data_IF_739234566498
#
_entry.id   IF_739234566498
#
_cell.length_a   1.000
_cell.length_b   1.000
_cell.length_c   1.000
_cell.angle_alpha   90.00
_cell.angle_beta   90.00
_cell.angle_gamma   90.00
#
_symmetry.space_group_name_H-M   'P 1'
#
loop_
_entity.id
_entity.type
_entity.pdbx_description
1 polymer ?
#
# COMPACT_ATOMS: atom_id res chain seq x y z
N UNK A 1 -26.05 14.34 17.79
CA UNK A 1 -24.74 13.62 17.86
C UNK A 1 -23.37 14.42 18.16
N UNK A 2 -22.70 13.71 19.38
CA UNK A 2 -21.55 15.12 19.21
C UNK A 2 -20.81 14.59 18.54
N UNK A 3 -20.32 15.97 17.74
CA UNK A 3 -19.28 15.52 16.83
C UNK A 3 -17.56 15.59 17.66
N UNK A 4 -16.89 14.26 17.25
CA UNK A 4 -15.94 14.37 17.74
C UNK A 4 -14.89 15.09 16.68
N UNK A 5 -13.54 15.90 17.24
CA UNK A 5 -12.50 15.99 16.89
C UNK A 5 -11.66 15.30 16.42
N UNK A 6 -11.15 15.04 14.65
CA UNK A 6 -10.37 14.29 14.56
C UNK A 6 -9.16 14.90 14.48
N UNK A 7 -7.73 14.13 14.23
CA UNK A 7 -6.15 14.58 14.15
C UNK A 7 -6.36 15.05 12.90
N UNK A 8 -4.97 16.43 12.51
CA UNK A 8 -4.86 16.45 10.91
C UNK A 8 -4.53 15.58 10.01
N UNK A 9 -3.54 14.28 10.85
CA UNK A 9 -2.83 13.65 10.15
C UNK A 9 -4.28 12.42 9.67
N UNK A 10 -5.57 12.28 10.49
CA UNK A 10 -6.79 11.27 10.00
C UNK A 10 -6.96 11.83 8.23
N UNK A 11 -7.36 10.42 7.98
CA UNK A 11 -8.09 10.84 6.32
C UNK A 11 -9.63 11.20 6.36
N UNK A 12 -9.52 12.67 5.91
CA UNK A 12 -10.62 13.39 6.00
C UNK A 12 -12.18 12.38 5.34
N UNK A 13 -11.63 11.93 4.27
CA UNK A 13 -13.13 10.67 3.81
C UNK A 13 -13.58 9.55 4.89
N UNK A 14 -12.38 9.20 5.64
CA UNK A 14 -12.93 8.20 6.57
C UNK A 14 -13.57 8.94 8.12
N UNK A 15 -12.74 10.07 7.95
CA UNK A 15 -13.19 10.72 8.98
C UNK A 15 -14.50 11.50 8.79
N UNK A 16 -15.05 11.57 7.58
CA UNK A 16 -16.77 12.20 7.20
C UNK A 16 -17.64 10.98 6.83
N UNK A 17 -17.18 9.58 7.04
CA UNK A 17 -18.05 8.46 7.45
C UNK A 17 -17.70 7.76 8.33
N UNK A 18 -16.64 8.30 9.71
CA UNK A 18 -16.90 7.96 10.79
C UNK A 18 -17.91 8.93 11.77
N UNK A 19 -18.43 10.24 10.82
CA UNK A 19 -18.73 11.01 11.41
C UNK A 19 -20.23 10.88 10.57
N UNK A 20 -20.67 9.85 9.93
CA UNK A 20 -21.74 9.50 9.47
C UNK A 20 -22.44 11.09 8.10
N UNK A 21 -21.06 11.66 8.23
CA UNK A 21 -21.69 12.61 7.21
C UNK A 21 -21.69 12.77 5.86
N UNK A 22 -20.94 11.31 5.33
CA UNK A 22 -21.09 10.92 4.04
C UNK A 22 -21.36 9.17 4.21
N UNK A 23 -21.23 8.02 3.11
CA UNK A 23 -21.63 7.35 2.93
C UNK A 23 -20.72 6.32 2.13
N UNK A 24 -20.03 5.44 2.71
CA UNK A 24 -18.95 4.58 1.74
C UNK A 24 -19.76 4.57 0.41
N UNK A 25 -21.08 3.90 0.76
CA UNK A 25 -21.96 3.50 -0.97
C UNK A 25 -22.24 4.30 -1.92
N UNK A 26 -22.05 5.76 -1.55
CA UNK A 26 -22.50 7.05 -2.76
C UNK A 26 -21.26 7.67 -2.03
N UNK A 27 -20.30 7.96 -1.61
CA UNK A 27 -19.75 9.17 -0.96
C UNK A 27 -20.64 10.09 -0.21
N UNK A 28 -20.38 11.84 -0.60
CA UNK A 28 -21.05 12.64 -0.82
C UNK A 28 -20.65 13.99 -0.35
N UNK A 29 -20.58 15.10 -0.32
CA UNK A 29 -20.47 16.32 0.44
C UNK A 29 -20.57 16.31 2.24
N UNK A 30 -19.17 17.51 2.64
CA UNK A 30 -19.08 17.57 4.13
C UNK A 30 -18.02 18.92 3.89
N UNK A 31 -18.44 19.85 5.09
CA UNK A 31 -17.67 20.90 5.28
C UNK A 31 -16.79 20.39 6.31
N UNK A 32 -15.11 20.45 6.23
CA UNK A 32 -14.10 20.43 7.18
C UNK A 32 -14.05 21.69 7.51
N UNK A 33 -14.30 21.95 9.01
CA UNK A 33 -13.81 22.87 9.43
C UNK A 33 -12.55 22.71 10.84
N UNK A 34 -11.34 23.44 10.40
CA UNK A 34 -10.57 23.47 10.89
C UNK A 34 -10.52 23.75 12.58
N UNK A 35 -10.07 23.34 13.33
CA UNK A 35 -10.59 23.71 14.99
C UNK A 35 -8.84 24.06 15.28
N UNK A 36 -7.62 23.62 14.62
CA UNK A 36 -6.31 24.33 15.45
C UNK A 36 -5.77 22.92 16.62
N UNK A 37 -5.13 23.62 17.04
CA UNK A 37 -4.59 23.17 18.11
C UNK A 37 -5.79 22.00 19.07
N UNK A 38 -5.96 21.21 19.38
CA UNK A 38 -6.47 20.19 20.42
C UNK A 38 -6.12 19.24 21.09
N UNK A 39 -6.64 19.13 22.26
CA UNK A 39 -6.23 18.42 23.58
C UNK A 39 -6.69 17.24 23.85
N UNK A 40 -7.62 16.99 23.44
CA UNK A 40 -8.59 15.27 23.91
C UNK A 40 -9.21 14.40 22.50
N UNK A 41 -8.45 13.57 22.21
CA UNK A 41 -9.26 12.68 20.90
C UNK A 41 -9.43 11.07 21.64
N UNK A 42 -10.98 11.09 21.64
CA UNK A 42 -11.83 10.45 22.00
C UNK A 42 -11.94 9.05 20.46
N UNK A 43 -11.26 7.91 21.18
CA UNK A 43 -11.81 6.96 20.43
C UNK A 43 -12.65 6.21 20.80
N UNK A 44 -13.27 5.27 19.57
CA UNK A 44 -14.73 4.98 19.40
C UNK A 44 -15.13 4.87 18.22
N UNK A 45 -16.50 3.52 17.95
CA UNK A 45 -17.42 3.34 17.45
C UNK A 45 -17.81 4.68 16.19
N UNK A 46 -17.53 4.54 15.40
CA UNK A 46 -18.48 5.38 14.36
C UNK A 46 -19.39 5.02 13.25
N UNK A 47 -20.02 5.83 12.24
CA UNK A 47 -20.35 5.04 11.10
C UNK A 47 -19.79 4.31 10.11
N UNK A 48 -20.68 3.90 9.49
CA UNK A 48 -19.58 3.03 8.26
C UNK A 48 -18.89 2.02 9.01
N UNK A 49 -19.18 1.24 10.35
CA UNK A 49 -18.63 0.18 10.76
C UNK A 49 -16.63 0.68 11.01
N UNK A 50 -16.22 2.15 11.10
CA UNK A 50 -14.82 2.67 11.40
C UNK A 50 -14.81 2.64 12.80
N UNK A 51 -13.40 2.23 13.13
CA UNK A 51 -13.27 2.64 14.47
C UNK A 51 -12.32 3.79 14.90
N UNK A 52 -12.16 4.74 15.27
CA UNK A 52 -11.47 5.59 15.40
C UNK A 52 -10.44 5.30 17.03
N UNK A 53 -9.04 5.46 16.35
CA UNK A 53 -8.47 5.14 17.86
C UNK A 53 -8.39 6.98 18.57
N UNK A 54 -8.01 6.89 19.85
CA UNK A 54 -7.93 7.81 20.50
C UNK A 54 -6.86 8.77 20.81
N UNK A 55 -6.51 9.45 21.01
CA UNK A 55 -4.92 10.28 21.55
C UNK A 55 -5.28 10.85 22.56
N UNK A 56 -4.11 10.50 23.92
CA UNK A 56 -4.69 11.65 25.42
C UNK A 56 -3.53 12.50 25.29
N UNK A 57 -2.99 12.60 24.22
CA UNK A 57 -2.35 13.76 24.14
C UNK A 57 -3.11 14.90 23.07
N UNK A 58 -2.52 16.27 23.02
CA UNK A 58 -2.37 17.52 22.35
C UNK A 58 -1.70 17.09 21.52
N UNK A 59 -2.94 18.03 19.68
CA UNK A 59 -2.11 17.81 18.70
C UNK A 59 -2.55 19.20 18.10
N UNK A 60 -1.43 19.58 17.45
CA UNK A 60 -1.53 21.26 16.82
C UNK A 60 -2.62 21.52 16.02
N UNK A 61 -3.21 20.35 15.36
CA UNK A 61 -4.06 20.30 14.14
C UNK A 61 -4.98 19.42 14.29
N UNK A 62 -6.45 19.82 14.72
CA UNK A 62 -7.97 19.19 14.65
C UNK A 62 -8.68 19.67 14.11
N UNK A 63 -9.49 19.09 13.55
CA UNK A 63 -10.55 19.43 12.30
C UNK A 63 -11.46 18.50 12.53
N UNK A 64 -12.96 19.37 12.69
CA UNK A 64 -14.40 18.46 12.40
C UNK A 64 -15.11 18.67 11.00
N UNK A 65 -16.22 17.71 11.08
CA UNK A 65 -16.52 17.29 9.89
C UNK A 65 -18.48 17.73 9.87
N UNK A 66 -18.58 18.70 9.60
CA UNK A 66 -20.43 18.35 9.22
C UNK A 66 -20.82 18.73 8.27
N UNK A 67 -21.81 18.34 7.63
CA UNK A 67 -22.99 17.81 6.30
C UNK A 67 -22.57 19.15 6.06
N UNK A 68 -22.61 19.43 4.48
CA UNK A 68 -22.47 20.32 4.02
C UNK A 68 -23.90 21.03 3.72
N UNK A 69 -23.62 22.56 3.84
CA UNK A 69 -24.66 23.62 4.17
C UNK A 69 -25.53 23.48 2.94
N UNK A 70 -25.51 23.23 1.68
CA UNK A 70 -26.44 22.97 0.45
C UNK A 70 -27.00 21.28 0.69
N UNK A 71 -28.30 21.70 0.37
CA UNK A 71 -29.03 20.48 -0.07
C UNK A 71 -28.89 19.63 -0.91
N UNK A 72 -28.63 18.01 -1.03
CA UNK A 72 -28.05 17.00 -1.24
C UNK A 72 -28.31 17.28 -3.23
N UNK A 73 -28.80 18.12 -3.88
CA UNK A 73 -28.87 17.85 -5.14
C UNK A 73 -27.93 18.83 -5.28
N UNK A 74 -26.83 19.85 -4.88
CA UNK A 74 -26.50 20.54 -5.10
C UNK A 74 -24.88 19.98 -4.70
N UNK A 75 -24.64 18.79 -3.93
CA UNK A 75 -23.72 18.09 -3.85
C UNK A 75 -23.51 17.45 -5.48
N UNK A 76 -22.37 17.27 -6.18
CA UNK A 76 -21.83 16.23 -6.90
C UNK A 76 -22.01 14.72 -6.18
N UNK A 77 -23.13 14.20 -5.96
CA UNK A 77 -22.70 12.62 -5.68
C UNK A 77 -21.74 11.93 -6.57
N UNK A 78 -20.43 11.34 -5.87
CA UNK A 78 -19.86 10.86 -6.44
C UNK A 78 -20.73 10.00 -6.27
N UNK A 79 -21.92 9.46 -7.21
CA UNK A 79 -22.41 8.05 -7.62
C UNK A 79 -21.11 7.15 -7.81
N UNK A 80 -21.04 6.07 -6.96
CA UNK A 80 -19.64 4.96 -7.24
C UNK A 80 -20.13 4.57 -9.06
N UNK A 81 -19.11 5.13 -9.57
CA UNK A 81 -18.50 5.25 -10.88
C UNK A 81 -18.85 3.68 -11.47
N UNK A 82 -18.16 3.19 -10.46
CA UNK A 82 -18.14 1.63 -10.16
C UNK A 82 -19.64 0.92 -10.27
N UNK A 83 -20.14 1.17 -9.43
CA UNK A 83 -21.65 0.42 -9.14
C UNK A 83 -22.92 0.51 -10.34
N UNK A 84 -22.20 1.91 -10.43
CA UNK A 84 -23.56 1.94 -11.80
C UNK A 84 -23.08 1.49 -13.51
N UNK A 85 -21.67 1.43 -13.17
CA UNK A 85 -21.28 1.77 -14.82
C UNK A 85 -20.62 -0.14 -15.00
N UNK A 86 -20.36 -1.12 -13.90
CA UNK A 86 -20.54 -1.92 -13.74
C UNK A 86 -21.43 -2.90 -14.32
N UNK A 87 -22.55 -2.91 -13.97
CA UNK A 87 -23.80 -3.76 -14.72
C UNK A 87 -23.99 -3.68 -16.15
N UNK A 88 -23.40 -2.30 -16.91
CA UNK A 88 -23.89 -2.30 -18.29
C UNK A 88 -22.54 -2.97 -18.76
N UNK A 89 -21.50 -2.45 -18.55
CA UNK A 89 -20.43 -3.44 -18.89
C UNK A 89 -20.13 -5.03 -18.54
N UNK A 90 -20.73 -5.40 -17.58
CA UNK A 90 -20.42 -6.83 -17.95
C UNK A 90 -21.93 -7.46 -18.84
N UNK A 91 -23.21 -7.09 -18.76
CA UNK A 91 -23.81 -6.96 -19.54
C UNK A 91 -23.27 -6.79 -21.35
N UNK A 92 -23.06 -5.84 -21.46
CA UNK A 92 -21.95 -5.42 -22.79
C UNK A 92 -20.98 -7.04 -23.53
N UNK A 93 -19.70 -6.89 -22.37
CA UNK A 93 -19.20 -8.50 -22.52
C UNK A 93 -19.79 -9.60 -22.56
N UNK A 94 -20.69 -9.85 -21.83
CA UNK A 94 -21.61 -11.18 -21.79
C UNK A 94 -22.68 -11.24 -23.09
N UNK A 95 -23.30 -10.16 -23.89
CA UNK A 95 -23.67 -10.12 -24.69
C UNK A 95 -23.00 -10.69 -26.43
N UNK A 96 -21.73 -9.82 -26.39
CA UNK A 96 -20.64 -10.46 -27.01
C UNK A 96 -19.98 -11.70 -26.89
N UNK A 97 -19.67 -12.06 -25.81
CA UNK A 97 -19.11 -13.51 -25.62
C UNK A 97 -20.43 -14.51 -26.22
N UNK A 98 -21.66 -14.54 -25.48
CA UNK A 98 -22.66 -15.35 -25.90
C UNK A 98 -23.00 -15.36 -27.52
N UNK A 99 -22.88 -14.34 -28.48
CA UNK A 99 -23.22 -14.40 -29.51
C UNK A 99 -21.64 -14.58 -30.45
N UNK A 100 -20.48 -14.44 -29.76
CA UNK A 100 -19.40 -14.86 -30.59
C UNK A 100 -18.74 -15.60 -31.08
N UNK A 101 -18.08 -16.61 -31.55
CA UNK A 101 -17.60 -17.92 -31.82
C UNK A 101 -16.44 -17.34 -31.83
N UNK A 102 -15.71 -16.18 -32.32
CA UNK A 102 -14.55 -15.87 -32.85
C UNK A 102 -14.00 -15.47 -31.63
N UNK A 103 -12.76 -16.55 -31.09
CA UNK A 103 -11.36 -16.16 -30.33
C UNK A 103 -11.42 -14.40 -30.57
N UNK A 104 -10.91 -14.05 -31.50
CA UNK A 104 -10.24 -12.40 -31.70
C UNK A 104 -11.26 -11.92 -30.88
N UNK A 105 -12.63 -11.81 -31.36
CA UNK A 105 -14.01 -11.03 -31.37
C UNK A 105 -14.18 -10.66 -29.90
N UNK A 106 -13.91 -12.08 -29.27
CA UNK A 106 -14.25 -12.70 -27.59
C UNK A 106 -12.93 -11.69 -26.62
N UNK A 107 -12.07 -11.91 -27.21
CA UNK A 107 -10.23 -11.46 -26.23
C UNK A 107 -10.19 -10.39 -26.53
N UNK A 108 -10.60 -9.16 -27.55
CA UNK A 108 -9.84 -8.07 -27.87
C UNK A 108 -11.18 -6.89 -27.24
N UNK A 109 -12.47 -7.46 -27.60
CA UNK A 109 -13.77 -6.62 -26.75
C UNK A 109 -13.64 -6.89 -25.89
N UNK A 110 -13.46 -8.10 -25.01
CA UNK A 110 -12.93 -7.92 -24.21
C UNK A 110 -12.05 -7.59 -23.18
N UNK A 111 -11.24 -7.63 -23.68
CA UNK A 111 -9.68 -6.97 -22.87
C UNK A 111 -10.05 -5.29 -23.19
N UNK A 112 -10.39 -4.68 -24.06
CA UNK A 112 -10.81 -3.04 -24.10
C UNK A 112 -11.41 -2.87 -22.98
N UNK A 113 -12.37 -3.22 -23.33
CA UNK A 113 -14.23 -2.91 -22.60
C UNK A 113 -13.59 -3.24 -21.29
N UNK A 114 -13.07 -4.22 -20.26
CA UNK A 114 -12.61 -4.28 -18.82
C UNK A 114 -11.37 -3.79 -18.67
N UNK A 115 -10.22 -3.56 -19.84
CA UNK A 115 -8.70 -2.80 -19.41
C UNK A 115 -9.85 -0.97 -19.19
N UNK A 116 -10.64 -0.40 -20.13
CA UNK A 116 -10.66 0.93 -20.04
C UNK A 116 -11.92 0.73 -18.67
N UNK A 117 -12.63 0.15 -18.43
CA UNK A 117 -13.96 -0.07 -17.22
C UNK A 117 -12.59 0.19 -15.78
N UNK A 118 -11.62 -0.73 -15.65
CA UNK A 118 -10.86 -0.38 -14.53
C UNK A 118 -10.19 0.50 -14.79
N UNK A 119 -9.09 0.64 -15.70
CA UNK A 119 -8.58 2.30 -15.37
C UNK A 119 -9.55 3.58 -15.56
N UNK A 120 -10.49 3.67 -15.55
CA UNK A 120 -10.92 4.50 -15.53
C UNK A 120 -12.47 4.52 -14.78
N UNK A 121 -13.09 3.54 -14.27
CA UNK A 121 -14.17 3.48 -13.78
C UNK A 121 -14.23 2.60 -12.26
N UNK A 122 -13.83 1.31 -11.88
CA UNK A 122 -13.30 0.44 -10.63
C UNK A 122 -12.72 0.86 -9.80
N UNK A 123 -11.41 0.88 -10.61
CA UNK A 123 -9.89 0.88 -9.99
C UNK A 123 -9.12 1.76 -10.65
N UNK A 124 -9.39 3.45 -11.22
CA UNK A 124 -8.68 3.97 -11.60
C UNK A 124 -7.29 4.29 -11.02
N UNK A 125 -6.88 4.86 -11.60
CA UNK A 125 -4.95 5.65 -11.06
C UNK A 125 -5.20 6.31 -9.93
N UNK A 126 -4.22 6.40 -8.84
CA UNK A 126 -4.21 7.76 -8.02
C UNK A 126 -3.73 8.91 -8.85
N UNK A 127 -4.52 9.84 -8.96
CA UNK A 127 -4.01 11.18 -9.73
C UNK A 127 -4.33 12.23 -8.40
N UNK A 128 -3.79 13.08 -8.10
CA UNK A 128 -3.66 14.48 -7.47
C UNK A 128 -3.99 16.01 -8.12
N UNK A 129 -4.54 17.05 -7.91
CA UNK A 129 -5.04 17.78 -9.02
C UNK A 129 -6.15 18.61 -8.07
N UNK A 130 -6.46 19.55 -8.72
CA UNK A 130 -7.66 20.40 -8.90
C UNK A 130 -8.92 19.64 -9.91
N UNK A 131 -10.30 19.56 -9.48
CA UNK A 131 -11.01 18.53 -9.68
C UNK A 131 -11.52 18.45 -11.32
N UNK A 132 -11.13 19.51 -11.92
CA UNK A 132 -11.91 19.81 -13.08
C UNK A 132 -10.51 18.82 -14.35
N UNK A 133 -9.03 19.22 -13.36
CA UNK A 133 -7.73 18.43 -14.14
C UNK A 133 -8.42 16.48 -13.86
N UNK A 134 -8.84 15.56 -13.11
CA UNK A 134 -8.72 14.49 -12.91
C UNK A 134 -8.93 13.52 -13.58
N UNK A 135 -10.41 14.11 -14.64
CA UNK A 135 -10.36 13.56 -15.50
C UNK A 135 -9.73 13.38 -16.88
N UNK A 136 -9.26 14.49 -17.68
CA UNK A 136 -8.20 14.31 -18.36
C UNK A 136 -6.97 13.68 -17.79
N UNK A 137 -6.11 13.79 -17.17
CA UNK A 137 -5.36 13.04 -16.36
C UNK A 137 -5.26 11.44 -16.35
N UNK A 138 -6.35 10.88 -16.20
CA UNK A 138 -7.08 9.62 -15.90
C UNK A 138 -6.80 8.98 -17.66
N UNK A 139 -7.71 9.95 -18.66
CA UNK A 139 -7.43 9.47 -19.53
C UNK A 139 -6.25 9.24 -20.73
N UNK A 140 -5.34 10.12 -20.39
CA UNK A 140 -3.61 10.58 -20.33
C UNK A 140 -3.01 9.45 -20.31
N UNK A 141 -3.34 8.91 -18.95
CA UNK A 141 -2.94 7.27 -18.17
C UNK A 141 -3.30 6.14 -18.84
N UNK A 142 -4.88 6.35 -19.06
CA UNK A 142 -5.24 5.28 -19.78
C UNK A 142 -5.03 5.02 -21.23
N UNK A 143 -4.17 6.11 -21.76
CA UNK A 143 -3.83 5.46 -23.34
C UNK A 143 -2.57 5.22 -23.48
N UNK A 144 -1.60 6.14 -22.10
CA UNK A 144 -0.36 6.07 -22.00
C UNK A 144 0.14 4.18 -21.94
N UNK A 145 -0.58 3.59 -20.95
CA UNK A 145 -0.55 2.18 -20.79
C UNK A 145 -1.41 1.16 -21.19
N UNK A 146 -2.79 1.79 -22.05
CA UNK A 146 -3.50 0.77 -23.07
C UNK A 146 -2.80 0.10 -24.21
N UNK A 147 -1.69 1.11 -24.67
CA UNK A 147 -0.84 0.87 -26.15
C UNK A 147 -0.10 -0.36 -25.43
N UNK A 148 0.65 -0.28 -24.76
CA UNK A 148 1.41 -1.61 -24.31
C UNK A 148 1.50 -2.58 -24.03
N UNK A 149 -0.03 -1.83 -23.25
CA UNK A 149 -1.33 -3.15 -22.85
C UNK A 149 -1.86 -4.33 -23.75
N UNK A 150 -2.43 -3.38 -24.77
CA UNK A 150 -2.61 -3.73 -26.14
C UNK A 150 -1.78 -5.14 -26.79
N UNK A 151 -0.39 -4.44 -27.26
CA UNK A 151 0.71 -5.09 -27.89
C UNK A 151 0.75 -6.48 -26.71
N UNK A 152 1.18 -6.44 -25.40
CA UNK A 152 1.35 -7.58 -24.96
C UNK A 152 -0.07 -8.45 -25.05
N UNK A 153 -0.99 -7.88 -24.68
CA UNK A 153 -2.39 -8.90 -25.08
C UNK A 153 -2.44 -9.88 -26.30
N UNK A 154 -2.18 -8.68 -27.58
CA UNK A 154 -1.60 -9.45 -28.72
C UNK A 154 -0.93 -10.76 -29.10
N UNK A 155 0.38 -10.23 -28.33
CA UNK A 155 1.33 -11.26 -28.14
C UNK A 155 0.79 -12.32 -27.28
N UNK A 156 0.22 -12.27 -26.07
CA UNK A 156 -0.61 -13.30 -25.17
C UNK A 156 -1.61 -14.17 -25.81
N UNK A 157 -2.66 -13.30 -26.74
CA UNK A 157 -3.46 -13.83 -27.87
C UNK A 157 -2.76 -15.11 -28.62
N UNK A 158 -1.98 -14.52 -29.48
CA UNK A 158 -1.36 -15.31 -30.71
C UNK A 158 -0.85 -16.57 -30.28
N UNK A 159 -0.15 -16.35 -29.03
CA UNK A 159 1.23 -17.28 -28.28
C UNK A 159 0.25 -18.52 -27.63
N UNK A 160 -0.69 -17.83 -26.80
CA UNK A 160 -1.49 -18.75 -25.91
C UNK A 160 -2.83 -18.51 -25.61
N UNK A 161 -4.11 -18.31 -26.57
CA UNK A 161 -5.23 -18.23 -26.30
C UNK A 161 -5.74 -18.77 -27.83
N UNK A 162 -5.01 -18.61 -29.06
CA UNK A 162 -6.00 -18.50 -30.47
C UNK A 162 -6.19 -19.64 -30.83
N UNK A 163 -5.15 -20.93 -30.71
CA UNK A 163 -4.76 -21.77 -31.53
C UNK A 163 -4.65 -22.67 -30.27
N UNK A 164 -5.04 -22.39 -28.97
CA UNK A 164 -5.20 -23.46 -28.11
C UNK A 164 -6.36 -23.52 -27.27
N UNK A 165 -6.24 -22.81 -25.98
CA UNK A 165 -7.65 -22.47 -25.54
C UNK A 165 -9.14 -21.98 -25.78
N UNK A 166 -8.84 -21.01 -26.86
CA UNK A 166 -9.64 -20.48 -26.93
C UNK A 166 -10.29 -20.57 -28.72
N UNK A 167 -9.60 -21.91 -29.13
CA UNK A 167 -9.73 -22.86 -30.32
C UNK A 167 -11.10 -23.35 -31.04
N UNK A 168 -11.63 -22.44 -31.93
CA UNK A 168 -12.94 -23.23 -32.49
C UNK A 168 -13.94 -23.50 -31.25
N UNK A 169 -14.05 -23.02 -30.37
CA UNK A 169 -14.79 -22.68 -29.38
C UNK A 169 -16.88 -23.28 -30.14
N UNK A 170 -17.14 -24.40 -29.94
CA UNK A 170 -18.67 -24.25 -30.99
C UNK A 170 -19.79 -23.52 -30.30
N UNK A 171 -20.69 -22.96 -31.00
CA UNK A 171 -21.72 -22.26 -30.95
C UNK A 171 -22.79 -22.78 -29.52
N UNK A 172 -22.84 -23.77 -29.50
CA UNK A 172 -23.44 -24.31 -28.05
C UNK A 172 -22.54 -23.87 -26.82
N UNK A 173 -21.20 -23.89 -26.69
CA UNK A 173 -20.45 -23.96 -25.52
C UNK A 173 -20.23 -22.45 -25.64
N UNK A 174 -21.21 -21.33 -26.49
CA UNK A 174 -21.21 -19.80 -25.63
C UNK A 174 -21.44 -19.32 -24.42
N UNK A 175 -22.34 -20.20 -23.68
CA UNK A 175 -23.04 -20.32 -22.20
C UNK A 175 -21.56 -20.51 -21.35
N UNK A 176 -21.39 -21.34 -21.83
CA UNK A 176 -19.95 -22.14 -20.64
C UNK A 176 -18.80 -21.07 -21.33
N UNK A 177 -18.36 -21.31 -22.15
CA UNK A 177 -17.15 -20.19 -22.54
C UNK A 177 -17.50 -19.05 -21.33
N UNK A 178 -18.79 -18.14 -21.68
CA UNK A 178 -19.14 -16.61 -21.24
C UNK A 178 -18.79 -17.00 -19.38
N UNK A 179 -19.49 -18.13 -18.92
CA UNK A 179 -19.34 -18.16 -17.63
C UNK A 179 -17.57 -18.46 -16.95
N UNK A 180 -17.15 -19.49 -17.61
CA UNK A 180 -15.81 -20.18 -17.25
C UNK A 180 -14.56 -19.19 -17.60
N UNK A 181 -14.55 -18.33 -18.67
CA UNK A 181 -13.65 -17.57 -19.29
C UNK A 181 -13.98 -15.73 -18.86
N UNK A 182 -15.07 -15.86 -19.31
CA UNK A 182 -15.21 -13.98 -19.27
C UNK A 182 -15.94 -13.59 -17.59
N UNK A 183 -16.58 -14.74 -16.57
CA UNK A 183 -16.37 -14.63 -15.27
C UNK A 183 -15.04 -14.92 -14.62
N UNK A 184 -14.18 -15.78 -15.36
CA UNK A 184 -12.89 -15.40 -14.07
C UNK A 184 -12.02 -14.22 -14.24
N UNK A 185 -12.38 -14.22 -15.72
CA UNK A 185 -11.78 -12.56 -16.40
C UNK A 185 -12.23 -11.32 -15.41
N UNK A 186 -13.52 -11.09 -15.58
CA UNK A 186 -14.24 -10.25 -14.42
C UNK A 186 -13.66 -10.32 -12.72
N UNK A 187 -13.42 -11.33 -12.74
CA UNK A 187 -13.09 -12.00 -11.54
C UNK A 187 -11.72 -11.28 -10.94
N UNK A 188 -10.67 -11.79 -12.06
CA UNK A 188 -9.23 -11.05 -12.20
C UNK A 188 -9.11 -9.54 -12.18
N UNK A 189 -9.94 -9.24 -13.11
CA UNK A 189 -10.16 -6.88 -13.38
C UNK A 189 -10.29 -6.82 -11.75
N UNK A 190 -10.73 -7.03 -10.97
CA UNK A 190 -12.11 -6.79 -9.89
C UNK A 190 -11.03 -7.34 -8.65
N UNK A 191 -10.01 -8.09 -8.97
CA UNK A 191 -9.12 -8.51 -7.69
C UNK A 191 -9.44 -7.73 -6.35
N UNK A 192 -9.18 -6.34 -6.50
CA UNK A 192 -9.49 -5.87 -5.42
C UNK A 192 -10.70 -5.72 -4.26
N UNK A 193 -11.98 -5.87 -5.13
CA UNK A 193 -13.17 -6.00 -4.50
C UNK A 193 -13.31 -7.54 -4.66
N UNK A 194 -12.32 -8.66 -4.98
CA UNK A 194 -12.47 -10.35 -5.04
C UNK A 194 -11.52 -10.69 -4.52
N UNK A 195 -10.60 -10.81 -5.06
CA UNK A 195 -9.32 -11.98 -4.18
C UNK A 195 -8.88 -11.14 -3.27
N UNK A 196 -8.24 -10.34 -3.31
CA UNK A 196 -7.83 -9.14 -2.24
C UNK A 196 -8.96 -8.79 -1.10
N UNK A 197 -9.77 -8.84 -0.76
CA UNK A 197 -10.86 -9.10 0.05
C UNK A 197 -11.04 -10.09 0.37
N UNK A 198 -10.87 -10.81 -0.48
CA UNK A 198 -11.77 -12.38 0.31
C UNK A 198 -10.62 -13.03 1.02
N UNK A 199 -9.32 -12.55 0.49
CA UNK A 199 -8.03 -13.52 1.09
C UNK A 199 -7.55 -12.51 1.92
N UNK A 200 -7.34 -12.83 3.46
CA UNK A 200 -6.62 -12.04 4.20
C UNK A 200 -5.32 -12.32 4.38
N UNK A 201 -4.72 -12.15 2.84
CA UNK A 201 -3.03 -11.82 3.02
C UNK A 201 -2.42 -10.39 1.95
N UNK A 202 -2.13 -9.92 3.23
CA UNK A 202 -1.96 -8.36 2.42
C UNK A 202 -0.38 -8.34 1.53
N UNK A 203 0.35 -8.77 2.33
CA UNK A 203 1.57 -9.00 2.02
C UNK A 203 2.70 -10.18 2.53
N UNK A 204 3.44 -11.10 1.83
CA UNK A 204 4.08 -11.86 2.20
C UNK A 204 5.39 -12.17 3.02
N UNK A 205 5.29 -11.08 4.44
CA UNK A 205 6.04 -10.92 5.67
C UNK A 205 5.83 -12.12 6.67
N UNK A 206 6.86 -12.35 7.25
CA UNK A 206 6.69 -13.02 8.37
C UNK A 206 5.64 -11.66 9.53
N UNK A 207 6.27 -10.64 9.68
CA UNK A 207 5.35 -9.46 10.74
C UNK A 207 3.87 -10.09 10.33
N UNK A 208 3.52 -9.74 8.85
CA UNK A 208 1.99 -9.39 8.63
C UNK A 208 1.45 -11.18 8.81
N UNK A 209 1.97 -12.13 8.77
CA UNK A 209 1.62 -13.22 8.61
C UNK A 209 1.09 -13.85 10.37
N UNK A 210 1.70 -12.83 10.78
CA UNK A 210 1.41 -12.92 12.86
C UNK A 210 0.57 -12.20 13.28
N UNK A 211 0.50 -11.17 12.39
CA UNK A 211 -0.66 -9.99 13.20
C UNK A 211 -1.84 -9.97 12.25
N UNK A 212 -2.20 -10.91 11.24
CA UNK A 212 -3.59 -10.65 10.38
C UNK A 212 -3.77 -12.31 10.74
N UNK A 213 -5.65 -12.11 11.56
CA UNK A 213 -6.18 -13.09 11.57
C UNK A 213 -6.30 -13.77 10.73
N UNK A 214 -5.87 -14.96 10.47
CA UNK A 214 -6.15 -16.62 9.18
C UNK A 214 -5.60 -16.20 7.94
N UNK A 215 -4.37 -15.31 8.34
CA UNK A 215 -3.69 -15.44 6.93
C UNK A 215 -3.03 -16.74 7.18
N UNK A 216 -2.42 -17.25 7.95
CA UNK A 216 -1.59 -18.33 7.82
C UNK A 216 -2.62 -19.59 7.04
N UNK A 217 -4.10 -19.51 7.22
CA UNK A 217 -4.79 -20.56 6.80
C UNK A 217 -5.12 -20.11 5.23
N UNK A 218 -5.14 -18.82 5.10
CA UNK A 218 -5.64 -18.73 3.64
C UNK A 218 -4.35 -19.39 2.55
N UNK A 219 -3.34 -18.96 3.58
CA UNK A 219 -1.80 -18.76 2.81
C UNK A 219 -1.81 -20.94 2.55
N UNK A 220 -1.75 -21.16 3.39
CA UNK A 220 -2.26 -22.57 3.16
C UNK A 220 -3.38 -23.49 1.88
N UNK A 221 -4.36 -22.63 2.12
CA UNK A 221 -5.22 -23.14 1.19
C UNK A 221 -4.90 -22.41 -0.25
N UNK A 222 -4.44 -21.32 -0.43
CA UNK A 222 -3.60 -21.03 -1.90
C UNK A 222 -2.69 -21.88 -2.38
N UNK A 223 -1.55 -22.28 -1.37
CA UNK A 223 -0.63 -23.02 -1.80
C UNK A 223 -1.26 -24.66 -2.07
N UNK A 224 -2.01 -24.89 -1.99
CA UNK A 224 -2.59 -26.36 -1.96
C UNK A 224 -3.21 -25.73 -3.48
N UNK A 225 -4.22 -24.87 -3.44
CA UNK A 225 -4.83 -25.10 -4.87
C UNK A 225 -4.16 -24.58 -5.90
N UNK A 226 -2.73 -23.73 -6.10
CA UNK A 226 -2.02 -23.73 -6.97
C UNK A 226 -1.40 -24.83 -7.29
N UNK A 227 -0.72 -25.47 -5.74
CA UNK A 227 -0.16 -27.12 -6.35
C UNK A 227 -1.14 -27.99 -7.20
N UNK A 228 -2.21 -27.87 -6.68
CA UNK A 228 -3.43 -28.74 -7.60
C UNK A 228 -3.30 -28.34 -9.24
N UNK A 229 -3.74 -27.10 -9.49
CA UNK A 229 -3.78 -26.62 -10.33
C UNK A 229 -2.40 -26.82 -11.70
N UNK A 230 -1.37 -26.60 -11.15
CA UNK A 230 0.14 -26.71 -11.51
C UNK A 230 0.21 -28.62 -12.42
N UNK A 231 -0.18 -29.15 -11.15
CA UNK A 231 -0.29 -30.44 -11.20
C UNK A 231 -1.24 -30.98 -12.65
N UNK A 232 -2.34 -30.68 -12.78
CA UNK A 232 -3.12 -30.68 -13.39
C UNK A 232 -3.12 -30.23 -14.35
N UNK A 233 -2.46 -29.03 -14.92
CA UNK A 233 -1.82 -28.56 -16.23
C UNK A 233 -0.52 -29.46 -16.44
N UNK A 234 0.29 -29.46 -15.63
CA UNK A 234 1.89 -30.30 -16.15
C UNK A 234 1.41 -31.88 -16.26
N UNK A 235 -0.38 -32.23 -16.18
CA UNK A 235 -0.35 -33.43 -16.49
C UNK A 235 -1.01 -33.21 -17.91
N UNK A 236 -1.66 -32.34 -17.61
CA UNK A 236 -2.55 -32.04 -19.38
C UNK A 236 -1.66 -31.64 -20.33
N UNK A 237 -0.57 -31.34 -20.32
CA UNK A 237 1.05 -30.83 -21.22
C UNK A 237 1.64 -32.14 -21.44
N UNK A 238 1.69 -33.31 -20.14
CA UNK A 238 2.12 -34.23 -20.54
C UNK A 238 1.63 -34.91 -21.47
N UNK A 239 -0.05 -35.49 -21.35
CA UNK A 239 -0.80 -36.07 -22.17
C UNK A 239 -0.50 -35.52 -24.14
N UNK A 240 -0.33 -33.94 -24.15
CA UNK A 240 -0.25 -33.37 -25.05
C UNK A 240 1.60 -33.36 -25.76
N UNK A 241 2.05 -33.88 -24.83
CA UNK A 241 3.85 -34.38 -25.23
C UNK A 241 4.25 -32.96 -25.64
N UNK A 242 3.80 -32.16 -24.50
CA UNK A 242 4.13 -30.35 -24.94
C UNK A 242 5.09 -29.98 -23.56
N UNK A 243 5.51 -30.90 -22.78
CA UNK A 243 5.99 -30.76 -21.43
C UNK A 243 7.44 -30.55 -21.47
N UNK A 244 8.24 -30.53 -22.17
CA UNK A 244 9.74 -30.50 -22.34
C UNK A 244 9.79 -28.88 -22.75
N UNK A 245 9.37 -28.30 -23.96
CA UNK A 245 9.57 -27.18 -24.50
C UNK A 245 9.30 -25.94 -23.07
N UNK A 246 8.30 -26.50 -22.48
CA UNK A 246 7.78 -25.53 -21.11
C UNK A 246 8.46 -26.01 -19.79
N UNK A 247 8.77 -26.98 -19.53
CA UNK A 247 10.26 -26.88 -18.50
C UNK A 247 10.87 -26.45 -19.09
N UNK A 248 11.59 -26.29 -20.12
CA UNK A 248 13.16 -25.63 -20.55
C UNK A 248 12.49 -24.07 -20.66
N UNK A 249 11.62 -23.48 -21.20
CA UNK A 249 11.13 -22.12 -20.81
C UNK A 249 10.59 -21.55 -19.28
N UNK A 250 10.12 -22.09 -18.51
CA UNK A 250 9.91 -21.92 -16.98
C UNK A 250 11.60 -22.53 -16.47
N UNK A 251 12.32 -23.17 -16.47
CA UNK A 251 13.36 -22.97 -15.92
C UNK A 251 14.73 -21.70 -16.60
N UNK A 252 14.34 -21.30 -17.69
CA UNK A 252 14.91 -19.66 -17.82
C UNK A 252 14.31 -18.74 -17.26
N UNK A 253 12.90 -18.51 -16.99
CA UNK A 253 12.31 -18.00 -16.01
C UNK A 253 12.57 -17.77 -14.62
N UNK A 254 12.80 -19.12 -14.55
CA UNK A 254 12.80 -19.05 -12.75
C UNK A 254 14.52 -18.84 -12.55
N UNK A 255 15.29 -19.19 -13.39
CA UNK A 255 17.00 -18.72 -13.38
C UNK A 255 16.54 -16.70 -13.20
N UNK A 256 16.21 -16.56 -13.68
CA UNK A 256 16.02 -14.85 -13.53
C UNK A 256 15.22 -14.41 -12.95
N UNK A 257 14.08 -14.74 -11.93
CA UNK A 257 14.05 -14.67 -10.78
C UNK A 257 15.04 -14.89 -9.61
N UNK A 258 15.39 -16.05 -9.86
CA UNK A 258 16.75 -16.27 -8.57
C UNK A 258 17.59 -15.38 -8.84
N UNK A 259 18.06 -14.91 -10.32
CA UNK A 259 18.92 -13.55 -10.16
C UNK A 259 18.42 -12.67 -9.58
N UNK A 260 17.14 -12.31 -9.67
CA UNK A 260 16.63 -11.03 -8.76
C UNK A 260 16.52 -10.96 -7.44
N UNK A 261 16.24 -12.35 -7.02
CA UNK A 261 15.94 -12.89 -5.63
C UNK A 261 17.47 -12.42 -4.71
N UNK A 262 18.48 -13.02 -5.86
CA UNK A 262 20.39 -12.91 -5.35
C UNK A 262 20.48 -11.65 -5.44
N UNK A 263 20.53 -10.44 -6.06
CA UNK A 263 20.17 -9.40 -6.08
C UNK A 263 19.86 -8.55 -5.04
N UNK A 264 18.96 -8.70 -4.79
CA UNK A 264 17.91 -8.06 -3.21
C UNK A 264 18.68 -8.79 -2.33
N UNK A 265 19.05 -10.21 -1.93
CA UNK A 265 19.66 -11.01 -0.76
C UNK A 265 20.96 -10.57 -0.68
N UNK A 266 21.92 -9.81 -1.39
CA UNK A 266 23.22 -9.50 -1.62
C UNK A 266 23.25 -7.93 -1.41
N UNK A 267 22.42 -7.55 -1.49
CA UNK A 267 21.81 -5.74 -1.15
C UNK A 267 22.66 -4.94 -2.06
N UNK A 268 23.05 -5.73 -3.54
CA UNK A 268 23.45 -4.93 -4.53
C UNK A 268 22.69 -3.59 -5.00
N UNK A 269 22.97 -2.30 -4.24
CA UNK A 269 22.05 -1.58 -4.83
C UNK A 269 21.06 -1.02 -4.79
N UNK A 270 20.67 -1.71 -3.33
CA UNK A 270 19.16 -1.20 -2.26
C UNK A 270 18.33 -1.57 -3.50
N UNK A 271 18.61 -2.68 -4.67
CA UNK A 271 17.36 -3.08 -5.55
C UNK A 271 16.47 -4.05 -5.28
N UNK A 272 15.58 -4.41 -4.69
CA UNK A 272 14.62 -5.47 -4.35
C UNK A 272 13.73 -5.84 -5.41
N UNK A 273 13.80 -7.20 -5.39
CA UNK A 273 12.70 -8.12 -6.46
C UNK A 273 11.05 -8.03 -6.01
N UNK A 274 10.18 -7.03 -6.71
CA UNK A 274 8.65 -7.58 -6.22
C UNK A 274 8.08 -8.00 -7.24
N UNK A 275 7.17 -8.97 -7.03
CA UNK A 275 6.74 -9.58 -8.54
C UNK A 275 5.13 -9.10 -8.22
N UNK A 276 4.79 -8.01 -9.47
CA UNK A 276 3.23 -7.77 -9.57
C UNK A 276 2.23 -8.67 -9.97
N UNK A 277 1.24 -8.75 -9.11
CA UNK A 277 0.33 -9.67 -9.94
C UNK A 277 0.16 -9.58 -11.79
N UNK A 278 0.36 -8.51 -12.09
CA UNK A 278 0.12 -8.55 -13.34
C UNK A 278 1.25 -9.46 -14.03
N UNK A 279 3.04 -9.21 -13.74
CA UNK A 279 3.86 -10.24 -13.80
C UNK A 279 3.61 -11.68 -13.38
N UNK A 280 2.48 -11.98 -12.20
CA UNK A 280 2.24 -13.45 -12.07
C UNK A 280 1.31 -13.97 -13.29
N UNK A 281 0.42 -13.04 -13.70
CA UNK A 281 -0.33 -13.01 -14.79
C UNK A 281 0.75 -13.42 -16.21
N UNK A 282 1.15 -12.27 -16.59
CA UNK A 282 2.23 -12.99 -17.54
C UNK A 282 3.37 -14.67 -17.63
N UNK A 283 3.54 -14.52 -16.38
CA UNK A 283 4.06 -16.04 -16.26
C UNK A 283 3.62 -16.79 -16.30
N UNK A 284 2.17 -16.89 -15.80
CA UNK A 284 1.28 -18.24 -15.55
C UNK A 284 0.63 -18.21 -17.23
N UNK A 285 0.46 -17.13 -17.45
CA UNK A 285 -0.69 -17.51 -18.93
C UNK A 285 -0.35 -18.37 -19.84
N UNK A 286 0.82 -18.57 -20.45
CA UNK A 286 1.52 -19.77 -21.14
C UNK A 286 0.98 -21.13 -20.74
N UNK A 287 0.95 -21.58 -19.19
CA UNK A 287 0.65 -22.59 -18.93
C UNK A 287 -1.07 -22.74 -19.30
N UNK A 288 -1.68 -22.18 -19.49
CA UNK A 288 -3.19 -21.87 -19.71
C UNK A 288 -3.21 -22.51 -21.06
N UNK A 289 -2.58 -22.43 -21.92
CA UNK A 289 -2.47 -22.89 -23.63
C UNK A 289 -2.86 -24.39 -24.07
N UNK A 290 -3.83 -24.58 -23.01
CA UNK A 290 -4.26 -26.28 -23.63
C UNK A 290 -5.87 -25.62 -23.47
N UNK A 291 -6.53 -26.88 -24.14
CA UNK A 291 -8.09 -26.92 -24.61
C UNK A 291 -8.84 -27.63 -23.44
N UNK A 292 -9.07 -27.25 -22.15
CA UNK A 292 -9.57 -27.78 -21.22
C UNK A 292 -10.61 -26.82 -20.46
N UNK A 293 -11.96 -26.91 -19.40
CA UNK A 293 -12.42 -26.22 -18.89
C UNK A 293 -11.87 -25.63 -17.84
N UNK A 294 -11.06 -26.09 -16.82
CA UNK A 294 -10.34 -25.50 -16.20
C UNK A 294 -9.18 -24.54 -16.83
N UNK A 295 -8.60 -24.53 -18.12
CA UNK A 295 -7.64 -23.79 -18.42
C UNK A 295 -8.46 -22.92 -19.15
N UNK A 296 -10.03 -22.45 -19.41
CA UNK A 296 -10.33 -21.52 -19.69
C UNK A 296 -10.93 -20.64 -18.28
N UNK A 297 -10.57 -21.04 -17.03
CA UNK A 297 -11.32 -20.24 -15.96
C UNK A 297 -9.78 -19.56 -15.54
N UNK A 298 -8.35 -20.50 -15.35
CA UNK A 298 -6.88 -20.17 -15.12
C UNK A 298 -6.78 -19.02 -16.26
N UNK A 299 -6.80 -18.50 -17.80
CA UNK A 299 -6.71 -18.23 -18.55
C UNK A 299 -7.63 -16.70 -18.45
N UNK A 300 -8.48 -16.62 -18.46
CA UNK A 300 -9.64 -15.88 -17.58
C UNK A 300 -9.27 -15.14 -16.45
N UNK A 301 -8.94 -15.65 -15.75
CA UNK A 301 -8.49 -15.19 -14.26
C UNK A 301 -7.54 -14.20 -14.60
N UNK A 302 -5.99 -14.80 -15.20
CA UNK A 302 -4.74 -14.42 -15.22
C UNK A 302 -5.11 -12.98 -16.30
N UNK A 303 -5.92 -13.39 -17.48
CA UNK A 303 -6.12 -12.26 -18.31
C UNK A 303 -6.29 -10.84 -17.39
N UNK A 304 -7.42 -11.31 -16.36
CA UNK A 304 -8.11 -10.42 -15.73
C UNK A 304 -7.25 -9.40 -14.57
N UNK A 305 -5.93 -10.46 -13.87
CA UNK A 305 -5.36 -9.59 -12.91
C UNK A 305 -4.17 -8.94 -13.69
N UNK A 306 -4.01 -9.39 -15.28
CA UNK A 306 -3.18 -8.78 -16.40
C UNK A 306 -3.88 -7.18 -16.32
N UNK A 307 -4.94 -6.64 -16.54
CA UNK A 307 -6.27 -5.83 -16.69
C UNK A 307 -5.52 -5.03 -15.37
N UNK A 308 -6.20 -5.69 -14.71
CA UNK A 308 -6.00 -5.02 -13.10
C UNK A 308 -4.78 -4.11 -12.63
N UNK A 309 -3.48 -5.52 -12.72
CA UNK A 309 -2.39 -4.99 -12.71
C UNK A 309 -1.76 -3.74 -13.61
N UNK A 310 -2.16 -3.77 -14.76
CA UNK A 310 -1.75 -2.51 -15.78
C UNK A 310 -2.69 -1.30 -15.84
N UNK A 311 -3.63 -1.81 -15.68
CA UNK A 311 -4.65 -0.56 -15.62
C UNK A 311 -4.39 0.27 -14.69
N UNK A 312 -4.14 -0.63 -13.79
CA UNK A 312 -3.97 0.67 -12.12
C UNK A 312 -2.95 1.10 -12.03
N UNK A 313 -1.74 0.47 -12.02
CA UNK A 313 -0.50 0.62 -11.73
C UNK A 313 0.44 0.74 -12.67
N UNK A 314 0.27 0.21 -13.94
CA UNK A 314 1.18 0.38 -14.85
C UNK A 314 2.31 -0.74 -15.29
N UNK A 315 3.33 -0.47 -16.18
CA UNK A 315 4.13 -1.54 -16.25
C UNK A 315 5.44 -1.71 -15.27
N UNK A 316 4.70 -1.47 -13.88
CA UNK A 316 5.58 -1.13 -12.86
C UNK A 316 6.78 -2.07 -12.44
N UNK A 317 7.71 -1.66 -12.40
CA UNK A 317 9.23 -2.75 -12.68
C UNK A 317 9.01 -3.96 -11.33
N UNK A 318 10.27 -5.22 -11.83
CA UNK A 318 10.27 -6.49 -10.96
C UNK A 318 11.19 -5.87 -10.26
N UNK A 319 11.98 -5.06 -10.77
CA UNK A 319 12.88 -4.73 -9.69
C UNK A 319 13.32 -3.59 -9.34
N UNK A 320 12.41 -3.06 -8.27
CA UNK A 320 12.65 -1.49 -7.37
C UNK A 320 13.53 -0.78 -6.70
N UNK A 321 13.59 -0.16 -6.06
CA UNK A 321 14.57 -0.22 -5.02
C UNK A 321 13.71 -0.08 -3.98
N UNK A 322 14.56 -0.01 -2.92
CA UNK A 322 13.99 -0.33 -1.62
C UNK A 322 13.18 0.95 -0.84
N UNK A 323 13.69 2.32 -1.49
CA UNK A 323 12.99 3.58 -1.57
C UNK A 323 11.77 3.33 -1.87
N UNK A 324 11.40 2.91 -3.66
CA UNK A 324 9.92 3.10 -3.84
C UNK A 324 9.61 1.83 -2.88
N UNK A 325 9.41 0.85 -2.67
CA UNK A 325 9.05 0.00 -1.93
C UNK A 325 8.49 0.11 -1.07
N UNK A 326 9.27 0.97 0.05
CA UNK A 326 8.96 1.53 1.38
C UNK A 326 7.51 2.18 1.51
N UNK A 327 7.43 3.18 0.02
CA UNK A 327 6.44 4.34 -0.11
C UNK A 327 6.78 5.74 1.10
N UNK A 328 6.46 6.55 0.82
CA UNK A 328 5.97 7.75 2.21
C UNK A 328 5.75 7.46 3.75
N UNK A 329 5.12 6.09 3.84
CA UNK A 329 5.10 5.59 5.35
C UNK A 329 5.83 4.51 5.78
N UNK A 330 6.78 3.75 4.94
CA UNK A 330 7.54 2.80 5.34
C UNK A 330 8.86 3.02 6.58
N UNK A 331 8.56 1.69 7.33
CA UNK A 331 10.49 2.20 8.05
C UNK A 331 11.50 1.68 6.74
N UNK A 332 12.58 1.97 7.44
CA UNK A 332 14.10 2.25 6.70
C UNK A 332 14.65 1.20 7.00
N UNK A 333 14.35 0.55 8.19
CA UNK A 333 15.01 -0.38 8.50
C UNK A 333 16.44 0.21 9.29
N UNK A 334 16.32 1.30 9.57
CA UNK A 334 18.07 1.77 9.66
C UNK A 334 18.18 0.99 11.37
N UNK A 335 19.21 0.79 11.15
CA UNK A 335 20.15 0.18 12.42
C UNK A 335 20.80 1.42 13.63
N UNK A 336 20.24 2.30 13.18
CA UNK A 336 20.84 4.05 13.77
C UNK A 336 19.74 4.57 14.49
N UNK A 337 19.61 5.22 15.48
CA UNK A 337 18.63 6.06 16.15
C UNK A 337 19.47 7.09 17.35
N UNK A 338 19.01 8.10 17.44
CA UNK A 338 20.09 9.11 18.45
C UNK A 338 19.93 8.53 20.07
N UNK A 339 20.50 8.71 20.28
CA UNK A 339 20.54 7.59 21.86
C UNK A 339 20.95 9.02 22.81
N UNK A 340 20.22 8.89 23.74
CA UNK A 340 19.87 9.96 24.66
C UNK A 340 21.67 10.02 25.73
N UNK A 341 22.22 10.97 26.04
CA UNK A 341 23.54 11.08 26.37
C UNK A 341 22.75 10.89 28.51
N UNK A 342 22.57 9.65 28.93
CA UNK A 342 22.03 9.35 30.09
C UNK A 342 20.20 9.82 29.82
N UNK A 343 20.26 10.61 31.35
CA UNK A 343 18.75 10.66 31.32
C UNK A 343 18.60 12.70 30.92
N UNK A 344 16.97 12.39 30.69
CA UNK A 344 17.20 13.67 30.26
C UNK A 344 17.17 14.66 31.09
N UNK A 345 17.35 16.13 31.42
CA UNK A 345 17.32 17.09 32.64
C UNK A 345 15.78 17.38 32.34
N UNK A 346 14.85 17.42 33.06
CA UNK A 346 13.33 17.64 33.64
C UNK A 346 13.75 18.83 34.47
N UNK A 347 13.24 20.20 34.45
CA UNK A 347 13.16 20.99 35.43
C UNK A 347 12.08 21.54 35.57
N UNK A 348 11.31 21.02 36.99
CA UNK A 348 9.83 21.40 37.74
C UNK A 348 9.93 22.82 38.45
N UNK A 349 9.45 23.54 38.40
CA UNK A 349 9.43 24.48 39.35
C UNK A 349 7.83 24.60 39.60
N UNK A 350 8.09 25.33 40.99
CA UNK A 350 6.70 25.20 42.08
C UNK A 350 6.06 26.69 41.82
N UNK A 351 6.78 27.28 40.92
CA UNK A 351 6.25 28.70 40.76
C UNK A 351 5.73 28.90 39.70
N UNK A 352 3.92 29.64 40.44
CA UNK A 352 2.84 29.27 38.89
C UNK A 352 3.09 30.40 38.32
N UNK A 353 4.25 30.88 37.85
CA UNK A 353 4.32 31.63 36.58
C UNK A 353 5.74 31.45 35.74
N UNK A 354 6.33 30.36 35.53
CA UNK A 354 7.35 29.49 35.23
C UNK A 354 7.05 28.09 34.23
N UNK A 355 7.63 28.06 32.89
CA UNK A 355 7.37 26.93 32.54
C UNK A 355 8.16 25.44 32.85
N UNK A 356 7.84 24.63 32.59
CA UNK A 356 8.14 23.18 32.89
C UNK A 356 9.45 23.00 31.59
N UNK A 357 10.31 22.64 31.58
CA UNK A 357 11.33 21.97 30.62
C UNK A 357 11.94 20.66 30.76
N UNK A 358 11.96 19.94 29.43
CA UNK A 358 12.59 19.29 29.73
C UNK A 358 14.24 19.25 28.34
N UNK A 359 15.18 18.45 28.49
CA UNK A 359 16.47 18.76 28.00
C UNK A 359 16.88 17.20 27.60
N UNK A 360 17.09 16.85 26.55
CA UNK A 360 17.64 16.26 26.01
C UNK A 360 19.06 16.32 25.03
N UNK A 361 20.12 15.65 25.49
CA UNK A 361 21.74 15.87 25.17
C UNK A 361 21.90 14.30 24.76
N UNK A 362 22.68 14.36 23.05
CA UNK A 362 22.84 13.54 22.53
C UNK A 362 24.20 12.39 22.69
N UNK A 363 24.23 11.25 22.69
CA UNK A 363 26.26 11.07 22.88
C UNK A 363 26.25 11.36 21.33
N UNK A 364 27.77 11.20 21.62
CA UNK A 364 28.31 11.03 19.54
C UNK A 364 28.21 10.16 19.15
N UNK A 365 28.34 10.10 17.75
CA UNK A 365 28.26 8.84 16.97
C UNK A 365 29.08 7.37 17.32
N UNK A 366 30.09 7.58 17.26
CA UNK A 366 30.91 6.37 17.88
C UNK A 366 30.66 5.82 19.27
N UNK A 367 30.14 6.62 20.15
CA UNK A 367 29.08 6.03 21.75
C UNK A 367 28.01 5.40 21.37
N UNK A 368 27.19 6.37 20.06
CA UNK A 368 26.21 5.44 20.00
C UNK A 368 26.01 4.48 19.15
N UNK A 369 27.10 3.87 18.69
CA UNK A 369 27.24 2.60 17.77
C UNK A 369 27.90 1.59 19.11
N UNK A 370 28.53 2.10 19.96
CA UNK A 370 29.10 1.14 21.12
C UNK A 370 27.70 0.85 22.02
N UNK A 371 26.89 1.89 22.17
CA UNK A 371 25.48 2.11 23.41
C UNK A 371 24.73 1.02 22.22
N UNK A 372 24.12 1.06 21.24
CA UNK A 372 23.50 0.28 20.21
C UNK A 372 23.74 -1.60 20.31
N UNK A 373 24.56 -2.17 20.63
CA UNK A 373 25.02 -3.73 21.10
C UNK A 373 25.49 -3.80 19.98
N UNK A 374 26.90 -3.78 19.27
CA UNK A 374 27.77 -4.60 17.73
C UNK A 374 26.75 -5.76 17.30
N UNK A 375 26.22 -6.83 17.76
CA UNK A 375 25.68 -7.55 16.73
C UNK A 375 24.17 -6.90 15.90
N UNK A 376 23.48 -5.95 16.45
CA UNK A 376 22.50 -5.32 15.79
C UNK A 376 22.79 -4.04 15.02
N UNK A 377 24.20 -3.50 14.95
CA UNK A 377 24.75 -2.56 13.89
C UNK A 377 25.45 -2.88 13.32
N UNK A 378 26.52 -3.86 13.17
CA UNK A 378 26.95 -4.72 12.15
C UNK A 378 27.74 -3.62 11.50
N UNK A 379 28.49 -3.94 10.23
CA UNK A 379 29.27 -3.30 9.20
C UNK A 379 28.14 -2.06 8.51
N UNK A 380 26.81 -2.66 8.49
CA UNK A 380 25.62 -1.69 7.66
C UNK A 380 25.61 -0.35 8.80
N UNK A 381 25.82 -0.73 10.17
CA UNK A 381 25.53 1.26 10.64
C UNK A 381 26.66 2.00 11.02
N UNK A 382 27.69 1.22 11.09
CA UNK A 382 29.09 2.10 10.21
C UNK A 382 28.89 2.61 9.02
N UNK A 383 28.42 2.02 7.90
CA UNK A 383 28.30 2.78 6.45
C UNK A 383 27.07 4.09 6.74
N UNK A 384 26.21 3.65 7.54
CA UNK A 384 24.48 4.50 7.64
C UNK A 384 25.61 6.12 8.48
N UNK A 385 26.54 5.63 9.96
CA UNK A 385 26.86 6.07 10.21
C UNK A 385 28.09 7.71 9.29
N UNK A 386 28.31 7.11 8.62
CA UNK A 386 29.72 7.71 8.02
C UNK A 386 28.61 8.60 7.06
N UNK A 387 27.38 8.87 6.60
CA UNK A 387 26.18 9.10 6.60
C UNK A 387 25.06 10.31 6.46
N UNK A 388 25.47 9.97 8.13
CA UNK A 388 24.60 11.13 9.02
C UNK A 388 25.22 12.57 8.47
N UNK A 389 23.76 13.46 8.62
CA UNK A 389 24.07 15.26 8.51
C UNK A 389 23.40 15.85 9.39
N UNK A 390 22.54 15.11 10.33
CA UNK A 390 21.68 15.50 11.66
C UNK A 390 20.57 14.68 12.52
N UNK A 391 20.02 15.14 13.08
CA UNK A 391 19.15 14.99 13.86
C UNK A 391 17.44 16.21 13.55
N UNK A 392 16.75 14.55 14.30
CA UNK A 392 15.18 15.10 13.82
C UNK A 392 14.88 15.23 15.19
N UNK A 393 13.81 15.50 15.75
CA UNK A 393 12.97 15.08 17.13
C UNK A 393 11.12 15.39 16.73
N UNK A 394 10.48 14.46 16.70
CA UNK A 394 8.93 14.23 17.33
C UNK A 394 8.63 14.61 18.24
N UNK A 395 7.55 15.26 18.78
CA UNK A 395 7.11 15.36 19.54
C UNK A 395 5.32 15.04 19.15
N UNK A 396 4.52 13.75 19.77
CA UNK A 396 3.43 14.33 19.31
C UNK A 396 3.25 13.60 17.72
N UNK A 397 4.25 12.77 17.34
CA UNK A 397 3.72 12.19 16.20
C UNK A 397 4.15 13.96 14.84
N UNK A 398 4.85 14.35 15.42
CA UNK A 398 4.86 16.12 14.68
C UNK A 398 6.47 16.20 14.59
N UNK A 399 7.22 16.32 13.81
CA UNK A 399 8.64 16.85 13.66
C UNK A 399 8.51 18.15 14.16
N UNK A 400 9.61 18.84 15.16
CA UNK A 400 9.47 19.62 16.03
C UNK A 400 10.80 20.44 15.81
N UNK A 401 11.80 19.79 15.78
CA UNK A 401 13.01 20.28 15.76
C UNK A 401 13.78 19.15 14.44
N UNK A 402 14.72 19.97 13.97
CA UNK A 402 15.51 19.90 12.77
C UNK A 402 17.02 20.63 13.17
N UNK A 403 17.91 19.76 12.87
CA UNK A 403 19.78 19.97 13.54
C UNK A 403 20.52 19.87 12.78
N UNK A 404 21.03 20.26 11.43
CA UNK A 404 22.43 19.70 11.01
C UNK A 404 23.90 19.83 11.87
N UNK A 405 24.75 18.83 11.32
CA UNK A 405 25.78 18.47 12.09
C UNK A 405 26.78 19.65 11.87
N UNK A 406 26.57 20.41 10.33
CA UNK A 406 27.35 21.24 9.66
C UNK A 406 27.35 22.69 10.67
N UNK A 407 26.26 22.77 11.10
CA UNK A 407 25.85 23.78 12.37
C UNK A 407 26.58 23.92 13.65
N UNK A 408 26.21 22.61 14.25
CA UNK A 408 26.40 22.14 15.35
C UNK A 408 26.62 20.74 15.66
N UNK A 409 28.23 20.65 15.97
CA UNK A 409 28.40 19.13 16.54
C UNK A 409 27.22 18.51 17.46
N UNK A 410 26.54 16.75 17.13
CA UNK A 410 25.96 16.18 17.82
C UNK A 410 26.40 16.27 19.23
N UNK A 411 27.52 16.35 19.76
CA UNK A 411 27.93 16.32 20.67
C UNK A 411 27.53 17.77 21.44
N UNK A 412 27.38 18.67 21.40
CA UNK A 412 26.96 20.44 21.66
C UNK A 412 26.05 20.38 21.00
N UNK A 413 24.80 19.51 20.67
CA UNK A 413 23.32 19.87 20.42
C UNK A 413 22.50 19.57 21.64
N UNK A 414 21.86 20.77 21.62
CA UNK A 414 20.63 19.81 22.91
C UNK A 414 19.33 20.37 22.34
N UNK A 415 18.58 19.70 22.49
CA UNK A 415 16.74 19.72 22.45
C UNK A 415 16.16 20.14 23.65
N UNK A 416 15.55 21.33 24.08
CA UNK A 416 15.27 21.62 24.78
C UNK A 416 13.70 22.25 24.11
N UNK A 417 12.62 21.26 25.56
CA UNK A 417 11.13 21.46 24.74
C UNK A 417 10.56 21.96 26.15
N UNK A 418 9.48 22.89 26.10
CA UNK A 418 9.18 23.86 27.42
C UNK A 418 7.47 23.79 27.38
N UNK A 419 6.99 23.55 28.57
CA UNK A 419 5.22 23.47 28.58
C UNK A 419 4.70 24.29 29.53
N UNK A 420 3.44 24.54 29.43
CA UNK A 420 2.98 25.29 30.44
C UNK A 420 2.35 24.30 31.47
N UNK A 421 3.13 24.17 32.12
CA UNK A 421 2.01 22.90 33.43
C UNK A 421 0.52 23.12 33.55
N UNK A 422 0.16 24.42 33.31
CA UNK A 422 -1.16 24.79 33.89
C UNK A 422 -2.21 24.31 32.79
N UNK A 423 -1.47 24.32 31.27
CA UNK A 423 -2.43 24.26 30.20
C UNK A 423 -2.51 22.97 29.80
N UNK A 424 -0.66 22.32 29.80
CA UNK A 424 -0.75 20.85 29.45
C UNK A 424 -0.08 20.03 30.10
N UNK A 425 -1.79 19.62 30.62
CA UNK A 425 -1.44 18.38 31.98
C UNK A 425 -1.61 16.61 31.45
N UNK A 426 -1.61 16.78 29.63
CA UNK A 426 -1.44 15.63 29.23
C UNK A 426 -0.15 14.82 28.71
N UNK A 427 0.26 13.57 28.57
CA UNK A 427 1.55 13.26 28.35
C UNK A 427 1.86 13.62 27.23
N UNK A 428 3.23 13.71 26.92
CA UNK A 428 4.01 14.38 25.83
C UNK A 428 5.08 12.78 25.46
N UNK A 429 5.04 12.57 24.02
CA UNK A 429 5.34 11.99 23.03
C UNK A 429 6.31 11.92 22.89
N UNK A 430 7.94 11.74 22.12
CA UNK A 430 9.19 12.08 21.90
C UNK A 430 9.76 10.89 21.43
N UNK A 431 10.19 11.06 20.38
CA UNK A 431 10.95 10.56 19.56
C UNK A 431 12.10 10.97 18.51
N UNK A 432 12.84 10.24 18.13
CA UNK A 432 14.35 10.68 17.43
C UNK A 432 14.46 9.85 16.37
N UNK A 433 15.06 10.76 15.29
CA UNK A 433 16.00 10.52 14.38
C UNK A 433 17.08 10.76 14.03
N UNK A 434 18.22 10.09 13.02
CA UNK A 434 18.87 10.79 12.40
C UNK A 434 18.41 11.30 10.91
N UNK A 435 19.00 12.07 10.32
CA UNK A 435 19.13 12.77 8.99
C UNK A 435 20.05 12.38 8.20
N UNK A 436 19.37 11.75 6.93
CA UNK A 436 20.24 11.20 6.04
C UNK A 436 20.78 12.05 4.96
N UNK A 437 21.54 11.38 4.06
CA UNK A 437 22.48 12.89 2.95
C UNK A 437 21.52 13.33 2.13
N UNK A 438 20.31 12.92 2.00
CA UNK A 438 18.92 13.42 1.27
C UNK A 438 18.28 14.64 2.12
N UNK A 439 18.89 14.65 3.85
CA UNK A 439 18.40 15.64 4.39
C UNK A 439 16.92 15.21 4.84
N UNK A 440 16.54 13.90 4.68
CA UNK A 440 15.01 12.77 5.50
C UNK A 440 15.43 12.35 6.34
N UNK A 441 14.45 11.77 7.39
CA UNK A 441 14.75 11.51 8.64
C UNK A 441 14.75 9.68 8.17
N UNK A 442 15.91 9.31 9.37
CA UNK A 442 15.46 7.72 9.51
C UNK A 442 14.68 7.32 10.00
N UNK A 443 14.87 6.24 10.68
CA UNK A 443 13.72 5.44 11.58
C UNK A 443 14.07 6.37 12.89
N UNK A 444 12.96 6.32 12.95
CA UNK A 444 12.43 7.34 14.48
C UNK A 444 12.82 6.39 15.96
N UNK A 445 13.19 6.15 16.98
CA UNK A 445 13.09 5.48 17.94
C UNK A 445 11.80 4.80 18.31
N UNK A 446 11.96 4.61 19.58
CA UNK A 446 11.08 4.15 20.21
C UNK A 446 10.45 5.41 21.12
N UNK A 447 9.53 4.94 22.10
CA UNK A 447 8.97 6.21 22.61
C UNK A 447 9.22 6.56 23.92
N UNK A 448 9.40 7.94 24.32
CA UNK A 448 9.83 8.24 25.43
C UNK A 448 8.36 9.13 25.62
N UNK A 449 8.01 9.02 27.06
CA UNK A 449 7.23 10.05 26.88
C UNK A 449 7.28 10.25 28.71
N UNK A 450 7.58 11.88 28.76
CA UNK A 450 7.18 13.25 29.70
C UNK A 450 5.53 13.59 29.89
N UNK A 451 5.15 12.68 31.62
CA UNK A 451 3.55 12.59 31.78
C UNK A 451 3.34 13.87 32.34
N UNK A 452 2.11 14.05 32.45
CA UNK A 452 1.68 15.51 33.00
C UNK A 452 2.02 15.61 34.21
N UNK A 453 2.05 14.47 35.03
CA UNK A 453 2.84 15.16 36.55
C UNK A 453 4.19 15.67 36.53
N UNK A 454 5.38 15.87 35.28
CA UNK A 454 6.33 16.39 35.56
C UNK A 454 7.72 14.92 35.16
N UNK A 455 7.19 13.90 35.36
CA UNK A 455 7.65 12.46 35.33
C UNK A 455 8.02 11.82 33.83
N UNK A 456 9.19 11.31 34.06
CA UNK A 456 9.57 11.14 32.58
C UNK A 456 9.92 9.34 32.75
N UNK A 457 9.29 8.56 31.29
CA UNK A 457 9.85 7.18 31.33
C UNK A 457 10.10 7.01 30.03
N UNK A 458 11.02 6.02 29.16
CA UNK A 458 11.08 5.63 27.98
C UNK A 458 10.42 4.01 27.76
N UNK A 459 10.32 3.68 26.49
CA UNK A 459 9.70 2.35 26.27
C UNK A 459 10.52 1.48 25.93
N UNK A 460 10.63 0.40 25.32
CA UNK A 460 11.37 -0.29 24.61
C UNK A 460 12.08 0.14 23.26
N UNK A 461 13.35 0.22 23.09
CA UNK A 461 13.63 1.22 21.77
C UNK A 461 13.79 2.57 21.57
N UNK A 462 13.52 3.23 23.01
CA UNK A 462 14.10 4.68 23.36
C UNK A 462 15.36 4.51 24.16
N UNK A 463 16.49 4.82 23.22
CA UNK A 463 17.88 4.74 24.37
C UNK A 463 18.72 5.85 24.62
#
# INVERSE_FOLDING_TARGET
>A
TKMGVYRGDSFVCQAAMHAGVISDSKGGCGVVELVGEYYSFFGGKGGGGIESLGFDSYFPMGFTIHPALTGPEECPQMEMKTARSLAPTVLLTSFVSLLTTSATTLWFTSFLTIFTHVGLLSDPPNVSGPSDTILPQLISLLFERLLPATFTSAVLFYTCSRNTTLRAIPASANVEKTVLWLGALWTGALSNFTLESWIPLSRLSAHDLSQQPGAVVALIGIVAVLSLTIAYQAYSFWLESRVLPYLSFYSLLLAGIAVGAIISLTGLGTLELRIHHYVLALLLLPLTSIQTRPALVYQGLLLGLFINGVARWGFDSVVQTAEALRGDDGLLGTSLVPVVDGQPLVYLTTEASEMWSIAFKWKGINETLEALVLPKVGERGREEADRLQGVSVMVNDVERHRKFFAEESLEDQVFRWERDPRVVMTPEYFRFAFLGEDGRSMDYSGVGTWFGNGTWSSGPGFY
#
